data_IF_777894703733
#
_entry.id   IF_777894703733
#
_cell.length_a   1.000
_cell.length_b   1.000
_cell.length_c   1.000
_cell.angle_alpha   90.00
_cell.angle_beta   90.00
_cell.angle_gamma   90.00
#
_symmetry.space_group_name_H-M   'P 1'
#
loop_
_entity.id
_entity.type
_entity.pdbx_description
1 polymer ?
#
# COMPACT_ATOMS: atom_id res chain seq x y z
N UNK A 1 -21.59 -55.26 -12.73
CA UNK A 1 -21.74 -53.59 -13.22
C UNK A 1 -21.82 -52.99 -11.88
N UNK A 2 -20.97 -52.76 -11.14
CA UNK A 2 -21.01 -52.15 -9.78
C UNK A 2 -20.67 -51.02 -10.01
N UNK A 3 -21.23 -49.77 -10.30
CA UNK A 3 -20.94 -48.45 -10.36
C UNK A 3 -20.55 -47.92 -8.80
N UNK A 4 -19.75 -46.69 -9.15
CA UNK A 4 -19.82 -46.26 -7.86
C UNK A 4 -21.02 -45.85 -6.61
N UNK A 5 -20.86 -46.00 -5.98
CA UNK A 5 -22.24 -45.34 -4.91
C UNK A 5 -21.86 -44.09 -5.30
N UNK A 6 -23.35 -43.54 -5.50
CA UNK A 6 -23.89 -42.10 -6.08
C UNK A 6 -23.13 -40.83 -4.91
N UNK A 7 -23.51 -41.27 -3.44
CA UNK A 7 -23.24 -40.86 -2.74
C UNK A 7 -21.58 -40.18 -3.06
N UNK A 8 -20.78 -41.01 -2.95
CA UNK A 8 -19.01 -41.11 -2.88
C UNK A 8 -18.72 -39.66 -3.77
N UNK A 9 -19.41 -39.77 -5.05
CA UNK A 9 -19.81 -38.71 -6.12
C UNK A 9 -20.14 -37.14 -5.76
N UNK A 10 -21.26 -37.36 -5.08
CA UNK A 10 -21.97 -36.14 -4.36
C UNK A 10 -21.06 -35.49 -3.24
N UNK A 11 -20.27 -36.07 -2.40
CA UNK A 11 -19.00 -35.67 -1.36
C UNK A 11 -18.28 -35.06 -2.40
N UNK A 12 -17.73 -35.90 -3.29
CA UNK A 12 -16.79 -35.34 -3.84
C UNK A 12 -16.85 -33.76 -4.65
N UNK A 13 -17.89 -33.88 -5.27
CA UNK A 13 -18.61 -32.72 -5.73
C UNK A 13 -18.85 -31.05 -4.83
N UNK A 14 -19.37 -31.35 -3.85
CA UNK A 14 -19.78 -30.31 -2.57
C UNK A 14 -18.12 -30.20 -2.05
N UNK A 15 -16.90 -31.41 -2.10
CA UNK A 15 -15.95 -30.79 -1.49
C UNK A 15 -15.40 -30.05 -2.24
N UNK A 16 -15.23 -30.08 -4.00
CA UNK A 16 -14.78 -29.82 -4.54
C UNK A 16 -15.60 -27.69 -4.54
N UNK A 17 -16.49 -27.96 -4.83
CA UNK A 17 -17.52 -26.61 -4.77
C UNK A 17 -16.79 -25.88 -3.23
N UNK A 18 -17.04 -25.81 -1.96
CA UNK A 18 -16.05 -25.61 -1.56
C UNK A 18 -14.44 -24.99 -1.68
N UNK A 19 -13.78 -25.97 -1.69
CA UNK A 19 -12.35 -25.54 -2.30
C UNK A 19 -12.02 -24.39 -3.10
N UNK A 20 -13.30 -24.20 -4.72
CA UNK A 20 -13.97 -23.27 -5.08
C UNK A 20 -13.93 -21.72 -4.44
N UNK A 21 -14.69 -22.14 -3.66
CA UNK A 21 -15.44 -21.02 -3.05
C UNK A 21 -14.23 -20.04 -2.39
N UNK A 22 -13.23 -21.26 -1.74
CA UNK A 22 -12.29 -20.54 -0.52
C UNK A 22 -11.36 -20.35 -1.80
N UNK A 23 -10.77 -20.49 -2.70
CA UNK A 23 -9.86 -20.07 -3.75
C UNK A 23 -10.05 -18.46 -4.38
N UNK A 24 -11.75 -18.12 -4.47
CA UNK A 24 -12.13 -17.30 -4.79
C UNK A 24 -12.03 -16.07 -4.19
N UNK A 25 -12.20 -16.53 -2.64
CA UNK A 25 -12.14 -15.61 -1.57
C UNK A 25 -10.94 -14.94 -1.39
N UNK A 26 -9.83 -15.90 -1.19
CA UNK A 26 -8.42 -15.36 -1.30
C UNK A 26 -8.12 -14.70 -2.47
N UNK A 27 -8.58 -15.15 -3.85
CA UNK A 27 -8.27 -14.26 -5.16
C UNK A 27 -8.69 -12.63 -4.84
N UNK A 28 -10.27 -12.65 -4.66
CA UNK A 28 -10.97 -11.81 -4.19
C UNK A 28 -10.07 -10.61 -3.33
N UNK A 29 -9.53 -11.42 -1.87
CA UNK A 29 -8.74 -10.55 -0.86
C UNK A 29 -7.66 -10.01 -1.26
N UNK A 30 -6.89 -10.77 -2.50
CA UNK A 30 -5.67 -9.74 -3.13
C UNK A 30 -6.09 -9.03 -4.08
N UNK A 31 -7.42 -9.25 -4.54
CA UNK A 31 -7.67 -7.81 -5.13
C UNK A 31 -8.56 -6.78 -4.67
N UNK A 32 -8.55 -6.65 -3.48
CA UNK A 32 -9.14 -5.40 -2.93
C UNK A 32 -7.43 -4.34 -3.98
N UNK A 33 -8.25 -3.46 -4.31
CA UNK A 33 -7.63 -2.26 -4.84
C UNK A 33 -6.86 -1.31 -3.38
N UNK A 34 -5.86 -1.92 -3.72
CA UNK A 34 -4.37 -0.80 -2.68
C UNK A 34 -5.22 0.78 -3.00
N UNK A 35 -4.92 0.86 -1.88
CA UNK A 35 -5.49 2.36 -2.29
C UNK A 35 -4.35 3.23 -2.60
N UNK A 36 -4.92 4.29 -3.73
CA UNK A 36 -3.39 4.34 -4.74
C UNK A 36 -3.84 6.29 -4.27
N UNK A 37 -2.42 6.77 -4.08
CA UNK A 37 -2.22 8.27 -4.01
C UNK A 37 -2.57 8.97 -5.32
N UNK A 38 -3.10 10.11 -5.23
CA UNK A 38 -3.48 10.60 -5.93
C UNK A 38 -2.77 11.05 -7.07
N UNK A 39 -2.47 10.99 -8.30
CA UNK A 39 -1.63 11.12 -9.01
C UNK A 39 -0.66 12.70 -9.25
N UNK A 40 -1.73 13.78 -9.20
CA UNK A 40 -0.96 15.15 -8.99
C UNK A 40 -0.37 15.28 -7.64
N UNK A 41 -0.29 14.40 -6.16
CA UNK A 41 -0.55 14.63 -5.71
C UNK A 41 0.74 13.97 -5.60
N UNK A 42 1.13 12.66 -5.95
CA UNK A 42 2.80 12.22 -6.22
C UNK A 42 3.46 12.85 -7.23
N UNK A 43 2.86 13.56 -8.46
CA UNK A 43 3.57 14.74 -9.33
C UNK A 43 4.26 15.77 -8.66
N UNK A 44 3.28 16.18 -7.70
CA UNK A 44 3.88 17.79 -6.72
C UNK A 44 4.61 17.25 -5.81
N UNK A 45 4.80 15.99 -5.24
CA UNK A 45 5.56 15.71 -4.39
C UNK A 45 7.07 15.13 -4.96
N UNK A 46 7.07 14.59 -6.52
CA UNK A 46 8.11 14.50 -6.72
C UNK A 46 8.71 15.65 -7.25
N UNK A 47 8.49 16.64 -7.98
CA UNK A 47 8.31 18.06 -8.50
C UNK A 47 9.06 19.08 -7.31
N UNK A 48 8.31 18.75 -5.71
CA UNK A 48 9.11 19.61 -4.57
C UNK A 48 10.68 18.85 -4.50
N UNK A 49 10.60 17.32 -4.56
CA UNK A 49 11.99 16.70 -4.23
C UNK A 49 12.86 16.56 -5.12
N UNK A 50 13.09 17.08 -6.34
CA UNK A 50 13.81 17.57 -7.37
C UNK A 50 14.21 19.13 -7.04
N UNK A 51 13.39 19.95 -6.68
CA UNK A 51 13.60 20.83 -6.04
C UNK A 51 14.34 21.66 -4.92
N UNK A 52 14.23 20.59 -4.12
CA UNK A 52 14.85 20.15 -2.91
C UNK A 52 16.52 19.42 -3.04
N UNK A 53 16.40 18.76 -4.33
CA UNK A 53 17.50 18.15 -4.46
C UNK A 53 17.60 16.60 -3.31
N UNK A 54 16.60 16.28 -2.90
CA UNK A 54 16.74 15.51 -1.45
C UNK A 54 15.94 14.04 -2.45
N UNK A 55 17.36 12.58 -2.09
CA UNK A 55 16.35 11.75 -2.03
C UNK A 55 16.01 11.23 -0.96
N UNK A 56 14.98 10.39 -0.70
CA UNK A 56 14.15 9.47 0.91
C UNK A 56 15.41 8.55 0.68
N UNK A 57 15.44 8.25 1.92
CA UNK A 57 16.69 7.07 2.59
C UNK A 57 15.62 5.92 1.70
N UNK A 58 16.28 5.25 1.16
CA UNK A 58 16.21 3.41 0.56
C UNK A 58 15.50 2.88 1.68
N UNK A 59 13.56 2.55 1.59
CA UNK A 59 12.90 1.86 2.20
C UNK A 59 12.36 2.58 3.37
N UNK A 60 12.51 3.92 3.63
CA UNK A 60 11.47 4.46 4.56
C UNK A 60 10.09 4.76 3.92
N UNK A 61 9.82 4.66 2.39
CA UNK A 61 8.71 5.14 1.47
C UNK A 61 8.95 5.05 0.21
N UNK A 62 9.09 4.38 -0.46
CA UNK A 62 9.44 4.36 -2.42
C UNK A 62 9.19 5.70 -2.74
N UNK A 63 9.67 6.21 -3.54
CA UNK A 63 9.11 7.56 -4.34
C UNK A 63 8.94 7.00 -5.48
N UNK A 64 9.23 5.61 -5.96
CA UNK A 64 8.87 5.16 -7.46
C UNK A 64 7.75 4.28 -7.07
N UNK A 65 7.14 4.23 -6.16
CA UNK A 65 6.14 3.36 -6.18
C UNK A 65 4.66 4.10 -5.41
N UNK A 66 4.36 3.40 -4.39
CA UNK A 66 3.01 4.48 -3.72
C UNK A 66 3.60 5.15 -2.68
N UNK A 67 3.24 6.08 -2.41
CA UNK A 67 4.12 6.56 -0.80
C UNK A 67 3.30 6.49 -0.11
N UNK A 68 1.81 6.29 0.09
CA UNK A 68 0.83 6.11 0.95
C UNK A 68 1.10 4.88 1.49
N UNK A 69 2.32 4.98 2.24
CA UNK A 69 2.52 3.18 2.62
C UNK A 69 3.29 2.96 4.10
N UNK A 70 3.39 1.93 4.72
CA UNK A 70 4.05 1.77 5.75
C UNK A 70 3.76 2.94 6.85
N UNK A 71 5.22 3.70 7.03
CA UNK A 71 5.17 4.68 8.05
C UNK A 71 4.29 6.33 7.76
N UNK A 72 3.97 6.17 6.48
CA UNK A 72 3.00 7.12 5.62
C UNK A 72 2.18 7.59 6.30
N UNK A 73 1.08 6.26 6.78
CA UNK A 73 -0.21 6.00 7.29
C UNK A 73 -0.13 5.14 8.23
N UNK A 74 0.82 4.57 8.92
CA UNK A 74 0.73 3.95 10.50
C UNK A 74 1.10 5.36 11.47
N UNK A 75 1.24 4.29 12.40
CA UNK A 75 0.70 5.33 13.89
C UNK A 75 2.14 6.30 14.00
N UNK A 76 3.45 6.18 13.43
CA UNK A 76 4.36 6.69 13.14
C UNK A 76 4.53 8.07 13.44
N UNK A 77 5.15 8.79 14.17
CA UNK A 77 4.51 10.25 14.42
C UNK A 77 5.43 10.78 13.56
N UNK A 78 4.80 12.03 13.12
CA UNK A 78 5.58 13.12 11.83
C UNK A 78 6.69 13.35 12.09
N UNK A 79 6.91 14.34 13.69
CA UNK A 79 8.32 14.60 14.23
C UNK A 79 9.29 13.52 14.19
N UNK A 80 9.30 12.43 13.91
CA UNK A 80 10.31 11.25 13.98
C UNK A 80 11.22 11.55 13.06
N UNK A 81 12.13 11.83 14.06
CA UNK A 81 13.49 11.96 13.16
C UNK A 81 14.55 11.19 12.72
N UNK A 82 13.90 9.83 12.44
CA UNK A 82 14.94 8.60 11.70
C UNK A 82 13.86 8.85 10.50
N UNK A 83 12.90 9.38 10.32
CA UNK A 83 12.22 9.69 8.61
C UNK A 83 12.31 11.37 8.30
N UNK A 84 12.95 11.21 7.61
CA UNK A 84 13.52 12.05 6.61
C UNK A 84 14.01 12.30 5.21
N UNK A 85 13.42 13.02 4.17
CA UNK A 85 12.29 13.52 4.27
C UNK A 85 11.07 12.39 5.09
N UNK A 86 9.68 13.03 5.45
CA UNK A 86 9.00 12.52 5.42
C UNK A 86 7.17 12.74 5.34
N UNK A 87 6.49 12.23 4.76
CA UNK A 87 5.17 12.38 4.50
C UNK A 87 4.01 11.77 5.62
N UNK A 88 2.90 12.70 5.46
CA UNK A 88 1.67 11.85 6.15
C UNK A 88 0.65 11.57 5.03
N UNK A 89 -0.04 10.53 5.39
CA UNK A 89 -1.14 10.66 4.50
C UNK A 89 -2.40 9.90 4.92
N UNK A 90 -3.93 10.17 4.61
CA UNK A 90 -5.05 9.85 4.57
C UNK A 90 -5.65 9.22 3.97
N UNK A 91 -6.07 8.01 3.92
CA UNK A 91 -6.70 6.85 2.90
C UNK A 91 -8.17 7.13 2.97
N UNK A 92 -8.70 8.02 3.57
CA UNK A 92 -10.75 8.03 4.15
C UNK A 92 -11.34 8.08 3.12
N UNK A 93 -10.98 8.39 1.65
CA UNK A 93 -11.27 9.37 0.52
C UNK A 93 -11.65 8.25 -0.58
N UNK A 94 -12.97 8.06 -1.06
CA UNK A 94 -13.86 7.31 -1.84
C UNK A 94 -13.69 5.97 -1.49
N UNK A 95 -14.24 5.55 -0.14
CA UNK A 95 -14.43 4.50 0.83
C UNK A 95 -12.77 3.86 0.65
N UNK A 96 -11.57 4.44 0.83
CA UNK A 96 -10.42 4.07 1.50
C UNK A 96 -9.88 3.59 -0.09
N UNK A 97 -10.34 3.76 -1.85
CA UNK A 97 -9.73 3.40 -2.29
C UNK A 97 -8.71 4.81 -3.05
N UNK A 98 -8.68 5.92 -2.60
CA UNK A 98 -7.77 7.08 -2.14
C UNK A 98 -7.28 7.44 -1.49
N UNK A 99 -5.94 7.64 -1.62
CA UNK A 99 -4.88 8.29 -0.64
C UNK A 99 -4.59 10.19 0.03
N UNK A 100 -4.55 10.57 0.29
CA UNK A 100 -4.23 12.36 -0.32
C UNK A 100 -2.85 12.94 1.38
N UNK A 101 -2.04 12.92 0.81
CA UNK A 101 -1.07 13.55 1.28
C UNK A 101 -1.08 14.85 2.20
N UNK A 102 -1.27 14.99 3.30
CA UNK A 102 -1.79 15.78 4.14
C UNK A 102 -0.87 16.30 4.90
N UNK A 103 0.20 15.86 4.98
CA UNK A 103 1.71 16.95 5.90
C UNK A 103 3.41 15.99 5.72
N UNK A 104 3.83 17.05 5.21
CA UNK A 104 5.33 17.41 4.43
C UNK A 104 6.39 17.82 5.52
N UNK A 105 7.42 17.08 5.38
CA UNK A 105 8.74 18.06 6.13
C UNK A 105 10.25 17.43 5.55
N UNK A 106 11.03 18.11 6.02
CA UNK A 106 11.96 17.92 5.61
C UNK A 106 13.13 18.89 6.84
N UNK A 107 13.79 18.04 7.39
CA UNK A 107 14.80 18.46 8.32
C UNK A 107 16.28 18.98 7.95
N UNK A 108 16.72 20.18 7.87
CA UNK A 108 17.31 20.63 7.24
C UNK A 108 19.12 20.27 8.16
N UNK A 109 19.14 19.48 9.30
CA UNK A 109 20.25 19.12 9.63
C UNK A 109 21.05 18.00 8.38
N UNK A 110 20.00 17.87 7.81
CA UNK A 110 20.66 16.62 6.15
C UNK A 110 21.33 17.55 5.34
N UNK A 111 21.14 18.29 5.13
CA UNK A 111 22.18 19.43 4.29
C UNK A 111 23.48 19.43 4.54
N UNK A 112 23.31 19.52 5.61
CA UNK A 112 24.77 20.30 6.37
C UNK A 112 26.11 19.12 6.41
N UNK A 113 25.77 17.71 6.01
CA UNK A 113 26.31 17.04 5.65
C UNK A 113 27.26 16.78 5.00
N UNK A 114 27.39 17.73 3.55
CA UNK A 114 27.73 17.69 2.06
C UNK A 114 28.43 19.22 1.70
N UNK A 115 29.36 19.55 3.01
CA UNK A 115 30.54 20.25 2.05
C UNK A 115 31.69 19.91 2.92
#
# INVERSE_FOLDING_TARGET
MSGPPSSMFAFAFFYALLIITSLVNVAHAQNQTKAATDPNEVRALNSIFQEWKISPTLGQWNISGEPCTGAAIDNTSFINMDYNPFIKCECSYKNGTVCHILELKETWYSMETTF
#
